data_IF_603015188962
#
_entry.id   IF_603015188962
#
_cell.length_a   1.000
_cell.length_b   1.000
_cell.length_c   1.000
_cell.angle_alpha   90.00
_cell.angle_beta   90.00
_cell.angle_gamma   90.00
#
_symmetry.space_group_name_H-M   'P 1'
#
loop_
_entity.id
_entity.type
_entity.pdbx_description
1 polymer ?
#
# COMPACT_ATOMS: atom_id res chain seq x y z
N UNK A 1 2.63 10.09 7.93
CA UNK A 1 1.68 9.10 8.74
C UNK A 1 1.32 9.74 10.09
N UNK A 2 0.16 9.91 10.52
CA UNK A 2 -0.45 10.17 12.03
C UNK A 2 -1.38 9.50 12.30
N UNK A 3 -1.43 9.53 13.75
CA UNK A 3 -2.68 8.51 14.44
C UNK A 3 -3.70 9.35 14.45
N UNK A 4 -5.20 8.85 14.65
CA UNK A 4 -6.57 9.75 14.31
C UNK A 4 -7.14 8.55 14.96
N UNK A 5 -7.92 9.11 15.98
CA UNK A 5 -9.18 8.59 16.89
C UNK A 5 -10.46 8.73 16.23
N UNK A 6 -11.07 7.98 16.59
CA UNK A 6 -12.54 8.28 15.98
C UNK A 6 -13.40 7.44 16.94
N UNK A 7 -14.32 8.15 17.57
CA UNK A 7 -15.64 7.26 18.56
C UNK A 7 -16.58 6.80 17.42
N UNK A 8 -16.56 5.47 17.30
CA UNK A 8 -17.07 4.76 16.34
C UNK A 8 -18.12 4.36 17.37
N UNK A 9 -19.67 4.31 16.75
CA UNK A 9 -21.15 3.63 17.23
C UNK A 9 -20.75 2.08 17.85
N UNK A 10 -21.89 1.89 18.61
CA UNK A 10 -21.40 0.75 19.13
C UNK A 10 -21.33 -0.48 18.00
N UNK A 11 -21.26 -1.46 18.64
CA UNK A 11 -21.27 -2.44 17.25
C UNK A 11 -20.54 -1.87 16.02
N UNK A 12 -20.08 -0.97 15.74
CA UNK A 12 -19.39 -0.63 14.28
C UNK A 12 -18.14 -1.39 14.66
N UNK A 13 -17.14 -1.97 15.34
CA UNK A 13 -15.98 -1.96 15.30
C UNK A 13 -15.89 -3.49 14.79
N UNK A 14 -15.17 -3.62 13.88
CA UNK A 14 -14.64 -4.73 13.15
C UNK A 14 -13.13 -5.54 13.09
N UNK A 15 -12.47 -5.86 13.71
CA UNK A 15 -10.85 -6.13 13.77
C UNK A 15 -10.29 -5.11 13.08
N UNK A 16 -9.27 -5.61 12.16
CA UNK A 16 -8.05 -4.16 11.71
C UNK A 16 -9.24 -3.03 10.50
N UNK A 17 -10.30 -3.60 9.90
CA UNK A 17 -11.08 -3.17 8.95
C UNK A 17 -11.60 -1.72 9.17
N UNK A 18 -12.22 -2.10 10.97
CA UNK A 18 -12.86 -0.94 10.95
C UNK A 18 -12.35 -0.71 13.39
N UNK A 19 -11.46 0.37 13.20
CA UNK A 19 -11.24 0.31 14.69
C UNK A 19 -11.14 1.97 14.86
N UNK A 20 -11.29 2.02 16.80
CA UNK A 20 -11.30 3.11 16.99
C UNK A 20 -10.02 4.13 16.96
N UNK A 21 -9.18 4.05 16.68
CA UNK A 21 -7.64 4.19 16.81
C UNK A 21 -6.63 3.78 15.47
N UNK A 22 -6.01 4.40 14.46
CA UNK A 22 -5.35 4.18 13.42
C UNK A 22 -4.55 4.75 12.68
N UNK A 23 -4.03 4.70 12.03
CA UNK A 23 -2.67 5.78 11.39
C UNK A 23 -3.42 5.68 9.59
N UNK A 24 -3.31 7.04 9.73
CA UNK A 24 -3.30 7.34 8.25
C UNK A 24 -2.45 8.21 7.40
N UNK A 25 -2.19 7.81 6.15
CA UNK A 25 -1.34 8.29 4.97
C UNK A 25 -1.46 9.84 4.67
N UNK A 26 -2.38 10.28 5.42
CA UNK A 26 -3.07 11.88 5.15
C UNK A 26 -2.22 12.79 4.59
N UNK A 27 -2.14 13.54 3.27
CA UNK A 27 -1.28 14.50 2.82
C UNK A 27 -2.14 15.74 2.33
N UNK A 28 -1.58 16.78 2.62
CA UNK A 28 -2.31 18.05 2.09
C UNK A 28 -1.70 18.77 1.01
N UNK A 29 -1.84 19.12 -0.37
CA UNK A 29 -1.42 19.67 -1.12
C UNK A 29 -2.54 21.42 -1.36
N UNK A 30 -1.20 22.36 -1.58
CA UNK A 30 -1.76 23.37 -1.33
C UNK A 30 -0.90 23.98 -2.82
N UNK A 31 -2.44 24.08 -3.92
CA UNK A 31 -2.03 24.63 -5.36
C UNK A 31 -3.00 26.09 -5.69
N UNK A 32 -2.95 26.33 -6.32
CA UNK A 32 -3.39 27.42 -7.48
C UNK A 32 -5.13 26.74 -8.05
N UNK A 33 -5.73 27.57 -8.12
CA UNK A 33 -7.03 27.37 -8.89
C UNK A 33 -6.83 26.72 -9.71
N UNK A 34 -5.65 27.17 -11.01
CA UNK A 34 -5.51 26.23 -12.38
C UNK A 34 -4.69 25.14 -12.03
N UNK A 35 -3.85 24.29 -11.31
CA UNK A 35 -3.57 23.74 -10.81
C UNK A 35 -4.31 22.17 -10.35
N UNK A 36 -5.41 22.65 -10.00
CA UNK A 36 -6.34 21.89 -9.68
C UNK A 36 -6.91 20.77 -10.47
N UNK A 37 -7.29 20.85 -11.36
CA UNK A 37 -7.10 19.60 -12.35
C UNK A 37 -6.31 18.64 -12.41
N UNK A 38 -4.54 19.08 -12.55
CA UNK A 38 -3.72 18.35 -12.59
C UNK A 38 -3.07 17.75 -11.48
N UNK A 39 -3.20 18.53 -10.55
CA UNK A 39 -3.11 18.10 -8.83
C UNK A 39 -3.82 16.76 -8.55
N UNK A 40 -5.38 16.88 -8.31
CA UNK A 40 -6.10 15.84 -8.72
C UNK A 40 -5.81 14.37 -9.48
N UNK A 41 -5.48 14.84 -10.70
CA UNK A 41 -5.05 13.76 -11.98
C UNK A 41 -3.96 13.28 -11.01
N UNK A 42 -3.29 13.78 -10.86
CA UNK A 42 -1.54 13.01 -10.09
C UNK A 42 -1.82 12.58 -8.65
N UNK A 43 -2.84 12.78 -8.04
CA UNK A 43 -2.96 12.27 -6.57
C UNK A 43 -3.74 10.74 -6.90
N UNK A 44 -4.58 10.88 -8.48
CA UNK A 44 -5.16 9.70 -8.73
C UNK A 44 -4.78 8.67 -9.11
N UNK A 45 -3.56 8.96 -10.14
CA UNK A 45 -2.35 8.26 -10.88
C UNK A 45 -1.42 7.21 -9.88
N UNK A 46 -1.18 8.41 -8.59
CA UNK A 46 -0.34 8.01 -8.12
C UNK A 46 -1.20 6.73 -6.87
N UNK A 47 -2.42 7.02 -6.38
CA UNK A 47 -3.26 6.13 -5.96
C UNK A 47 -3.44 4.87 -6.41
N UNK A 48 -3.62 4.89 -7.81
CA UNK A 48 -4.24 3.93 -8.69
C UNK A 48 -2.23 3.10 -8.73
N UNK A 49 -1.31 3.84 -9.08
CA UNK A 49 -0.28 2.92 -8.79
C UNK A 49 0.07 2.60 -7.48
N UNK A 50 0.10 3.00 -6.68
CA UNK A 50 0.07 2.30 -5.62
C UNK A 50 -0.91 0.75 -5.18
N UNK A 51 -2.09 1.38 -5.47
CA UNK A 51 -3.06 -0.08 -4.88
C UNK A 51 -2.70 -1.47 -6.24
N UNK A 52 -2.35 -1.08 -7.25
CA UNK A 52 -1.83 -1.75 -8.30
C UNK A 52 -0.37 -2.69 -7.89
N UNK A 53 0.32 -1.98 -7.43
CA UNK A 53 2.06 -2.36 -6.82
C UNK A 53 1.28 -3.52 -5.93
N UNK A 54 0.45 -3.28 -5.35
CA UNK A 54 0.27 -4.28 -3.92
C UNK A 54 -0.98 -5.28 -4.84
N UNK A 55 -1.27 -5.46 -6.06
CA UNK A 55 -1.73 -6.67 -6.97
C UNK A 55 -3.13 -6.25 -6.10
N UNK A 56 -3.95 -5.05 -5.72
CA UNK A 56 -5.21 -4.53 -5.73
C UNK A 56 -5.48 -3.75 -6.83
N UNK A 57 -6.35 -4.15 -7.68
CA UNK A 57 -6.98 -4.22 -9.03
C UNK A 57 -8.02 -3.97 -9.06
N UNK A 58 -8.99 -4.84 -8.17
CA UNK A 58 -10.35 -4.41 -8.19
C UNK A 58 -11.24 -3.56 -7.38
N UNK A 59 -11.25 -2.21 -8.00
CA UNK A 59 -11.89 -1.04 -7.08
C UNK A 59 -12.35 -0.49 -7.84
N UNK A 60 -13.89 0.29 -6.95
CA UNK A 60 -14.42 1.11 -7.68
C UNK A 60 -14.68 2.52 -7.39
N UNK A 61 -14.62 3.52 -8.12
CA UNK A 61 -14.53 5.09 -7.74
C UNK A 61 -15.69 5.28 -7.82
N UNK A 62 -16.27 6.23 -7.24
CA UNK A 62 -16.83 6.65 -6.16
C UNK A 62 -17.45 8.69 -6.62
N UNK A 63 -17.57 9.41 -6.54
CA UNK A 63 -17.58 10.48 -6.69
C UNK A 63 -18.68 10.79 -5.44
N UNK A 64 -18.67 11.48 -4.63
CA UNK A 64 -19.51 12.07 -3.40
C UNK A 64 -19.48 13.18 -3.70
N UNK A 65 -21.00 13.60 -3.76
CA UNK A 65 -21.24 14.76 -3.53
C UNK A 65 -22.00 15.85 -2.69
N UNK A 66 -22.45 16.97 -2.34
CA UNK A 66 -22.64 17.70 -1.45
C UNK A 66 -23.54 17.45 -0.71
N UNK A 67 -23.34 16.83 0.26
CA UNK A 67 -24.30 16.89 1.77
C UNK A 67 -25.81 17.69 2.07
N UNK A 68 -26.66 17.25 2.06
CA UNK A 68 -28.11 17.73 2.04
C UNK A 68 -27.85 18.64 2.96
N UNK A 69 -27.11 18.68 4.43
CA UNK A 69 -27.02 19.23 5.36
C UNK A 69 -26.13 19.90 5.98
N UNK A 70 -25.59 20.84 6.69
CA UNK A 70 -24.26 21.16 7.15
C UNK A 70 -22.89 21.41 5.90
N UNK A 71 -23.33 21.40 4.59
CA UNK A 71 -22.30 22.15 3.95
C UNK A 71 -21.65 23.31 4.12
N UNK A 72 -20.40 23.73 3.53
CA UNK A 72 -20.05 24.86 3.44
C UNK A 72 -19.90 25.14 1.74
N UNK A 73 -19.39 26.76 1.37
CA UNK A 73 -19.29 27.19 0.37
C UNK A 73 -21.12 27.01 -0.47
N UNK A 74 -21.15 28.05 -1.62
CA UNK A 74 -22.36 27.99 -2.30
C UNK A 74 -22.05 26.65 -3.02
N UNK A 75 -23.29 26.82 -4.33
CA UNK A 75 -23.98 25.12 -5.03
C UNK A 75 -22.84 25.48 -6.24
N UNK A 76 -22.35 26.89 -6.65
CA UNK A 76 -21.32 26.95 -7.66
C UNK A 76 -19.96 26.51 -7.11
N UNK A 77 -19.16 27.12 -6.53
CA UNK A 77 -18.17 25.78 -5.69
C UNK A 77 -18.32 24.67 -5.65
N UNK A 78 -19.33 24.08 -5.22
CA UNK A 78 -19.23 22.55 -5.17
C UNK A 78 -19.76 21.70 -6.77
N UNK A 79 -20.16 22.50 -7.51
CA UNK A 79 -20.54 22.35 -8.72
C UNK A 79 -19.64 22.24 -9.98
N UNK A 80 -18.44 22.85 -9.69
CA UNK A 80 -17.49 23.22 -10.06
C UNK A 80 -16.22 22.63 -9.42
N UNK A 81 -16.33 21.97 -8.05
CA UNK A 81 -15.39 20.90 -7.67
C UNK A 81 -15.63 19.47 -8.19
N UNK A 82 -17.32 19.39 -8.17
CA UNK A 82 -17.31 18.30 -8.41
C UNK A 82 -17.14 17.89 -9.96
N UNK A 83 -17.31 18.83 -10.91
CA UNK A 83 -17.13 18.57 -12.31
C UNK A 83 -15.63 18.21 -12.72
N UNK A 84 -14.62 19.14 -12.04
CA UNK A 84 -13.08 18.83 -11.60
C UNK A 84 -13.19 17.34 -11.47
N UNK A 85 -13.69 16.75 -10.28
CA UNK A 85 -13.41 15.62 -9.78
C UNK A 85 -13.57 14.45 -11.24
N UNK A 86 -14.94 14.61 -11.65
CA UNK A 86 -15.33 13.79 -12.69
C UNK A 86 -14.75 13.84 -13.61
N UNK A 87 -13.92 14.99 -14.44
CA UNK A 87 -13.12 15.53 -15.48
C UNK A 87 -11.67 14.32 -15.11
N UNK A 88 -11.20 14.52 -14.01
CA UNK A 88 -9.83 13.68 -13.73
C UNK A 88 -9.86 12.45 -13.52
N UNK A 89 -11.47 11.68 -12.77
CA UNK A 89 -11.64 10.31 -12.90
C UNK A 89 -12.07 9.86 -14.57
N UNK A 90 -12.55 10.32 -15.15
CA UNK A 90 -12.15 10.25 -16.49
C UNK A 90 -11.02 10.10 -17.63
N UNK A 91 -10.14 11.37 -16.92
CA UNK A 91 -9.00 11.40 -17.74
C UNK A 91 -8.06 10.05 -17.42
N UNK A 92 -8.22 9.55 -16.25
CA UNK A 92 -7.67 8.75 -15.56
C UNK A 92 -8.10 7.59 -16.10
N UNK A 93 -8.85 6.67 -16.94
CA UNK A 93 -9.87 6.25 -17.69
C UNK A 93 -10.47 5.18 -16.62
N UNK A 94 -11.20 5.74 -15.73
CA UNK A 94 -11.76 4.95 -14.45
C UNK A 94 -13.26 5.44 -14.84
N UNK A 95 -14.28 4.36 -14.81
CA UNK A 95 -15.41 4.27 -14.67
C UNK A 95 -15.58 4.72 -12.93
N UNK A 96 -17.10 5.58 -12.44
CA UNK A 96 -17.35 6.12 -11.47
C UNK A 96 -18.50 6.14 -11.39
N UNK A 97 -19.32 6.13 -10.16
CA UNK A 97 -20.37 6.00 -9.53
C UNK A 97 -20.67 7.25 -9.04
N UNK A 98 -21.95 7.85 -8.72
CA UNK A 98 -22.49 8.70 -8.12
C UNK A 98 -22.86 8.55 -6.36
N UNK A 99 -21.79 9.14 -5.44
CA UNK A 99 -22.14 8.80 -3.93
C UNK A 99 -23.05 10.00 -3.79
N UNK A 100 -24.50 10.42 -3.26
CA UNK A 100 -25.38 11.55 -3.62
C UNK A 100 -24.79 11.93 -2.25
N UNK A 101 -24.95 12.65 -2.01
CA UNK A 101 -24.71 13.73 -0.29
C UNK A 101 -23.28 12.66 0.40
N UNK A 102 -22.67 12.07 0.16
CA UNK A 102 -21.40 11.63 0.87
C UNK A 102 -20.09 12.27 0.55
N UNK A 103 -19.98 13.97 0.46
CA UNK A 103 -18.98 14.27 0.51
C UNK A 103 -19.11 14.73 2.17
N UNK A 104 -17.87 15.44 2.18
CA UNK A 104 -17.19 15.89 3.25
C UNK A 104 -18.13 17.76 3.39
N UNK A 105 -18.84 17.99 4.66
CA UNK A 105 -18.94 19.60 4.93
C UNK A 105 -18.33 20.23 4.22
N UNK A 106 -17.21 20.33 4.17
CA UNK A 106 -16.06 21.33 2.91
C UNK A 106 -15.39 21.17 2.06
N UNK A 107 -16.37 20.27 1.24
CA UNK A 107 -15.92 19.44 -0.36
C UNK A 107 -16.25 18.04 -0.57
N UNK A 108 -16.51 18.33 -1.82
CA UNK A 108 -16.67 16.95 -2.46
C UNK A 108 -15.36 16.14 -2.85
N UNK A 109 -15.52 14.69 -2.90
CA UNK A 109 -14.47 13.41 -2.73
C UNK A 109 -14.59 12.38 -4.26
N UNK A 110 -13.25 11.86 -4.17
CA UNK A 110 -13.44 11.21 -4.81
C UNK A 110 -12.85 9.72 -3.82
N UNK A 111 -13.23 8.86 -3.87
CA UNK A 111 -13.37 7.31 -2.79
C UNK A 111 -13.04 6.36 -3.60
N UNK A 112 -11.65 5.44 -3.86
CA UNK A 112 -11.81 4.43 -4.75
C UNK A 112 -12.02 3.33 -3.38
N UNK A 113 -13.23 2.45 -3.44
CA UNK A 113 -13.40 1.38 -2.63
C UNK A 113 -12.80 -0.33 -2.90
N UNK A 114 -12.44 -0.94 -2.59
CA UNK A 114 -12.19 -2.64 -2.58
C UNK A 114 -13.11 -3.01 -2.43
N UNK A 115 -13.07 -4.34 -3.44
CA UNK A 115 -13.91 -5.30 -2.51
C UNK A 115 -13.08 -6.36 -1.63
N UNK A 116 -13.28 -6.92 -0.38
CA UNK A 116 -12.74 -7.93 0.33
C UNK A 116 -12.80 -9.46 -0.23
N UNK A 117 -12.41 -10.14 0.25
CA UNK A 117 -12.74 -12.00 -0.19
C UNK A 117 -14.06 -12.31 0.33
N UNK A 118 -15.05 -11.66 0.61
CA UNK A 118 -16.67 -11.77 0.94
C UNK A 118 -17.14 -10.84 -0.09
N UNK A 119 -16.73 -9.76 -1.13
CA UNK A 119 -17.63 -8.82 -1.55
C UNK A 119 -17.67 -7.46 -1.23
N UNK A 120 -17.63 -7.37 0.33
CA UNK A 120 -17.89 -6.10 0.80
C UNK A 120 -16.75 -4.87 0.00
N UNK A 121 -17.53 -3.69 0.20
CA UNK A 121 -16.87 -2.50 -0.57
C UNK A 121 -16.00 -2.26 0.64
N UNK A 122 -14.82 -1.57 0.70
CA UNK A 122 -14.61 -0.91 2.00
C UNK A 122 -13.45 0.59 1.34
N UNK A 123 -13.91 1.35 1.60
CA UNK A 123 -13.15 2.76 1.57
C UNK A 123 -11.30 2.25 1.87
N UNK A 124 -10.68 2.77 0.76
CA UNK A 124 -9.39 2.74 0.94
C UNK A 124 -8.43 4.30 0.27
N UNK A 125 -8.07 4.48 -0.70
CA UNK A 125 -8.29 5.96 -1.23
C UNK A 125 -9.26 7.00 -0.96
N UNK A 126 -8.46 8.24 -1.19
CA UNK A 126 -9.47 9.22 -0.77
C UNK A 126 -8.89 10.52 -1.44
N UNK A 127 -9.47 11.32 -2.51
CA UNK A 127 -8.86 12.44 -3.16
C UNK A 127 -9.61 13.33 -2.41
N UNK A 128 -9.98 14.75 -1.73
CA UNK A 128 -10.84 15.63 -1.01
C UNK A 128 -10.55 17.06 -1.41
N UNK A 129 -11.50 17.53 -2.13
CA UNK A 129 -11.72 18.91 -2.31
C UNK A 129 -11.99 20.06 -1.30
N UNK A 130 -11.11 21.04 -0.93
CA UNK A 130 -10.92 21.39 0.73
C UNK A 130 -11.41 23.35 0.37
N UNK A 131 -12.16 23.63 0.33
CA UNK A 131 -12.90 25.20 -0.33
C UNK A 131 -12.31 25.52 1.35
N UNK A 132 -12.71 25.16 2.68
CA UNK A 132 -12.76 25.72 3.60
C UNK A 132 -11.14 25.89 4.58
N UNK A 133 -10.49 25.35 4.82
CA UNK A 133 -9.22 25.38 5.63
C UNK A 133 -7.87 26.53 5.06
N UNK A 134 -8.21 26.66 3.54
CA UNK A 134 -7.35 27.81 3.42
C UNK A 134 -7.79 29.25 3.92
N UNK A 135 -9.14 29.12 3.48
CA UNK A 135 -9.77 30.44 4.42
C UNK A 135 -9.58 30.32 5.70
N UNK A 136 -9.74 29.38 6.50
CA UNK A 136 -9.60 29.40 8.03
C UNK A 136 -8.76 29.79 8.48
N UNK A 137 -7.52 29.23 7.77
CA UNK A 137 -6.31 29.86 7.93
C UNK A 137 -5.40 30.97 7.28
N UNK A 138 -6.19 31.79 6.98
CA UNK A 138 -6.26 32.87 6.19
C UNK A 138 -4.48 32.92 5.30
N UNK A 139 -4.79 31.81 4.67
CA UNK A 139 -3.88 31.41 3.66
C UNK A 139 -3.82 32.48 2.28
N UNK A 140 -2.42 32.46 1.84
CA UNK A 140 -2.67 33.44 0.67
C UNK A 140 -1.29 33.26 -0.36
N UNK A 141 -1.36 33.21 -1.55
CA UNK A 141 -0.29 33.28 -2.19
C UNK A 141 -0.19 34.56 -3.07
N UNK A 142 0.66 34.94 -3.69
CA UNK A 142 0.47 36.53 -4.67
C UNK A 142 1.16 36.31 -6.13
N UNK A 143 -0.35 36.20 -6.60
CA UNK A 143 -0.30 36.10 -7.97
C UNK A 143 0.51 36.58 -9.09
N UNK A 144 0.25 36.52 -10.32
CA UNK A 144 1.02 37.35 -11.01
C UNK A 144 0.44 38.24 -11.80
N UNK A 145 -0.59 38.65 -10.87
CA UNK A 145 -1.18 39.99 -11.06
C UNK A 145 -0.66 40.96 -10.05
N UNK A 146 0.46 40.10 -8.97
CA UNK A 146 0.79 41.10 -7.73
C UNK A 146 -0.20 40.91 -6.94
N UNK A 147 -1.41 40.72 -6.76
CA UNK A 147 -2.18 40.72 -6.01
C UNK A 147 -2.18 39.55 -4.77
N UNK A 148 -2.34 39.74 -3.36
CA UNK A 148 -2.75 38.40 -2.79
C UNK A 148 -4.21 37.30 -3.35
N UNK A 149 -3.88 36.04 -3.70
CA UNK A 149 -5.09 35.18 -3.35
C UNK A 149 -5.09 33.86 -2.63
N UNK A 150 -6.59 33.36 -2.21
CA UNK A 150 -6.38 32.39 -1.30
C UNK A 150 -6.42 31.03 -2.30
N UNK A 151 -5.22 30.39 -2.10
CA UNK A 151 -4.66 28.88 -2.66
C UNK A 151 -6.32 27.72 -2.57
N UNK A 152 -6.18 27.10 -3.05
CA UNK A 152 -7.10 25.66 -2.88
C UNK A 152 -6.42 24.38 -2.23
N UNK A 153 -7.23 23.68 -1.82
CA UNK A 153 -6.15 22.47 -0.58
C UNK A 153 -6.92 21.30 -0.98
N UNK A 154 -5.99 20.41 -1.66
CA UNK A 154 -7.07 19.10 -1.81
C UNK A 154 -6.27 18.06 -0.39
N UNK A 155 -6.90 17.20 -0.02
CA UNK A 155 -6.61 16.46 0.55
C UNK A 155 -6.41 14.70 0.18
N UNK A 156 -5.41 14.03 0.64
CA UNK A 156 -5.33 12.54 -0.24
C UNK A 156 -4.83 11.75 0.82
N UNK A 157 -5.30 10.71 0.89
CA UNK A 157 -5.25 9.54 1.67
C UNK A 157 -4.99 8.28 0.80
N UNK A 158 -3.76 7.67 0.46
CA UNK A 158 -3.49 6.90 -0.45
C UNK A 158 -4.11 5.00 0.39
N UNK A 159 -3.72 4.70 1.18
CA UNK A 159 -4.12 3.93 1.86
C UNK A 159 -5.66 3.69 2.85
N UNK A 160 -5.74 4.96 3.09
CA UNK A 160 -6.53 5.05 4.16
C UNK A 160 -6.28 4.82 5.57
N UNK A 161 -6.98 4.17 6.30
CA UNK A 161 -6.22 3.22 7.10
C UNK A 161 -5.32 2.13 7.03
N UNK A 162 -4.35 2.34 7.86
CA UNK A 162 -2.96 1.03 7.39
C UNK A 162 -3.94 0.31 7.79
N UNK A 163 -4.37 0.09 8.91
CA UNK A 163 -4.93 -1.22 9.54
C UNK A 163 -6.09 -2.01 8.56
N UNK A 164 -6.71 -0.82 8.19
CA UNK A 164 -7.69 -1.74 7.27
C UNK A 164 -6.87 -2.47 5.97
N UNK A 165 -6.11 -1.15 5.26
CA UNK A 165 -5.09 -1.87 4.14
C UNK A 165 -4.54 -2.62 4.29
N UNK A 166 -4.09 -3.21 5.54
CA UNK A 166 -3.15 -4.57 6.04
C UNK A 166 -4.42 -5.70 6.14
N UNK A 167 -5.30 -5.42 6.77
CA UNK A 167 -6.53 -6.78 6.74
C UNK A 167 -6.33 -7.34 5.23
N UNK A 168 -7.04 -5.94 4.26
CA UNK A 168 -7.29 -6.49 3.04
C UNK A 168 -6.23 -7.11 2.15
N UNK A 169 -4.86 -6.97 2.37
CA UNK A 169 -3.77 -7.87 2.02
C UNK A 169 -3.89 -8.87 2.48
N UNK A 170 -4.02 -9.11 3.83
CA UNK A 170 -4.00 -10.36 4.17
C UNK A 170 -5.23 -11.43 3.67
N UNK A 171 -6.18 -10.63 3.94
CA UNK A 171 -7.49 -11.69 3.44
C UNK A 171 -7.13 -11.93 1.68
N UNK A 172 -6.54 -11.14 1.01
CA UNK A 172 -6.27 -11.20 -0.89
C UNK A 172 -5.61 -12.19 -0.62
N UNK A 173 -4.23 -12.06 -0.17
CA UNK A 173 -3.08 -12.55 -0.35
C UNK A 173 -3.21 -14.24 0.54
N UNK A 174 -4.14 -14.31 1.15
CA UNK A 174 -4.53 -15.46 2.59
C UNK A 174 -3.01 -15.49 3.41
N UNK A 175 -2.52 -14.41 3.32
CA UNK A 175 -1.01 -14.44 4.30
C UNK A 175 0.25 -14.65 3.26
N UNK A 176 -0.60 -15.62 1.94
CA UNK A 176 0.72 -15.67 1.14
C UNK A 176 1.52 -14.62 0.39
N UNK A 177 2.03 -13.52 0.69
CA UNK A 177 2.19 -11.86 0.25
C UNK A 177 3.62 -12.83 -0.69
N UNK A 178 3.85 -12.00 -1.68
CA UNK A 178 4.75 -11.58 -3.10
C UNK A 178 6.47 -11.25 -1.86
N UNK A 179 7.18 -11.64 -2.79
CA UNK A 179 8.45 -11.75 -2.24
C UNK A 179 8.72 -10.29 -1.52
N UNK A 180 8.36 -9.07 -2.37
CA UNK A 180 9.18 -8.07 -2.01
C UNK A 180 8.34 -7.31 -1.05
N UNK A 181 7.13 -7.36 -0.43
CA UNK A 181 6.35 -7.14 0.92
C UNK A 181 6.69 -8.07 2.10
N UNK A 182 6.64 -9.87 1.47
CA UNK A 182 6.80 -10.47 2.42
C UNK A 182 7.27 -10.00 3.97
N UNK A 183 6.92 -10.11 5.12
CA UNK A 183 7.57 -9.93 6.36
C UNK A 183 9.32 -10.67 6.44
N UNK A 184 9.05 -11.98 6.18
CA UNK A 184 10.69 -12.90 5.83
C UNK A 184 10.25 -13.32 4.88
N UNK A 185 11.01 -12.55 3.98
CA UNK A 185 11.02 -13.52 2.35
C UNK A 185 12.19 -14.61 2.73
N UNK A 186 13.01 -15.03 3.21
CA UNK A 186 13.78 -16.22 3.05
C UNK A 186 14.13 -16.77 4.80
N UNK A 187 13.91 -18.20 4.23
CA UNK A 187 14.14 -19.13 5.66
C UNK A 187 15.81 -19.69 5.33
N UNK A 188 16.45 -19.63 6.19
CA UNK A 188 17.91 -20.30 6.12
C UNK A 188 17.17 -21.58 7.16
N UNK A 189 17.78 -22.91 6.77
CA UNK A 189 17.97 -24.04 7.58
C UNK A 189 18.83 -25.26 7.49
N UNK A 190 19.81 -24.94 8.56
CA UNK A 190 20.72 -25.75 8.29
C UNK A 190 20.36 -27.41 8.80
N UNK A 191 20.89 -27.93 7.97
CA UNK A 191 20.60 -29.89 8.01
C UNK A 191 21.16 -30.23 9.08
N UNK A 192 22.18 -29.86 9.77
CA UNK A 192 22.65 -29.96 11.25
C UNK A 192 23.71 -28.83 11.43
N UNK A 193 23.84 -29.10 13.20
CA UNK A 193 24.35 -27.91 13.20
C UNK A 193 25.70 -27.65 13.53
N UNK A 194 26.31 -28.27 12.65
CA UNK A 194 28.15 -28.23 12.14
C UNK A 194 27.59 -27.09 10.40
N UNK A 195 26.64 -26.96 10.60
CA UNK A 195 26.55 -25.37 9.02
C UNK A 195 25.89 -24.59 9.96
N UNK A 196 25.86 -24.57 11.10
CA UNK A 196 25.11 -22.98 12.00
C UNK A 196 26.26 -22.02 11.49
N UNK A 197 27.46 -22.39 11.35
CA UNK A 197 28.39 -20.77 11.21
C UNK A 197 28.09 -20.22 9.99
N UNK A 198 28.24 -21.12 8.73
CA UNK A 198 27.80 -21.12 6.93
C UNK A 198 26.45 -20.15 7.42
N UNK A 199 25.45 -20.67 7.85
CA UNK A 199 24.41 -20.14 7.91
C UNK A 199 24.36 -18.50 8.47
N UNK A 200 24.92 -18.67 9.37
CA UNK A 200 24.93 -17.52 10.24
C UNK A 200 25.55 -16.43 9.21
N UNK A 201 26.97 -16.26 8.79
CA UNK A 201 27.55 -16.07 7.85
C UNK A 201 26.14 -15.61 6.25
N UNK A 202 25.75 -16.87 5.30
CA UNK A 202 24.66 -15.83 4.65
C UNK A 202 23.79 -15.35 5.09
N UNK A 203 23.26 -15.73 6.26
CA UNK A 203 22.21 -14.71 6.70
C UNK A 203 22.53 -12.94 6.87
N UNK A 204 23.59 -13.09 7.52
CA UNK A 204 24.61 -11.75 7.37
C UNK A 204 24.38 -10.72 5.91
N UNK A 205 25.11 -11.53 5.20
CA UNK A 205 25.31 -11.13 3.41
C UNK A 205 23.54 -10.89 3.28
N UNK A 206 23.04 -11.54 3.24
CA UNK A 206 21.42 -11.16 2.87
C UNK A 206 20.66 -9.94 3.40
N UNK A 207 21.43 -9.93 5.17
CA UNK A 207 21.05 -8.15 5.40
C UNK A 207 21.58 -7.49 5.04
N UNK A 208 22.72 -7.50 4.80
CA UNK A 208 23.49 -6.22 3.99
C UNK A 208 22.82 -5.90 2.51
N UNK A 209 22.05 -6.40 1.89
CA UNK A 209 21.72 -6.44 0.54
C UNK A 209 20.00 -6.14 0.72
N UNK A 210 19.26 -6.04 2.16
CA UNK A 210 18.71 -5.73 2.52
C UNK A 210 17.36 -6.66 2.76
N UNK A 211 17.65 -8.05 2.36
CA UNK A 211 16.32 -9.10 2.42
C UNK A 211 16.33 -9.22 4.27
N UNK A 212 14.99 -9.84 3.96
CA UNK A 212 14.41 -10.07 5.34
C UNK A 212 14.80 -11.78 5.82
N UNK A 213 15.56 -11.81 6.50
CA UNK A 213 15.60 -13.24 6.70
C UNK A 213 15.17 -14.02 7.97
N UNK A 214 15.08 -15.06 7.82
CA UNK A 214 14.86 -16.02 9.15
C UNK A 214 15.77 -16.63 9.42
N UNK A 215 16.86 -16.98 10.39
CA UNK A 215 18.15 -18.26 10.32
C UNK A 215 16.98 -18.89 12.06
N UNK A 216 16.92 -20.20 11.15
CA UNK A 216 16.70 -21.57 11.96
C UNK A 216 17.52 -22.19 12.76
N UNK A 217 17.85 -22.18 13.41
CA UNK A 217 18.83 -22.79 14.00
C UNK A 217 18.44 -24.06 15.31
N UNK A 218 17.22 -24.18 15.50
CA UNK A 218 16.24 -25.00 16.52
C UNK A 218 16.75 -26.57 16.31
N UNK A 219 16.71 -27.33 16.85
CA UNK A 219 17.05 -29.28 16.92
C UNK A 219 16.21 -29.64 16.53
N UNK A 220 14.81 -29.43 16.14
CA UNK A 220 14.01 -29.72 14.53
C UNK A 220 14.61 -30.37 13.70
N UNK A 221 13.97 -31.66 12.97
CA UNK A 221 14.40 -32.21 11.83
C UNK A 221 14.25 -31.64 10.83
N UNK A 222 15.01 -31.55 9.88
CA UNK A 222 14.77 -30.67 8.98
C UNK A 222 13.59 -30.62 8.09
N UNK A 223 12.37 -31.96 8.01
CA UNK A 223 11.66 -31.93 7.36
C UNK A 223 10.27 -30.95 8.46
N UNK A 224 10.56 -31.01 9.98
CA UNK A 224 9.71 -30.06 10.58
C UNK A 224 10.17 -29.00 10.66
N UNK A 225 11.16 -28.34 9.94
CA UNK A 225 11.68 -26.61 9.97
C UNK A 225 10.80 -26.07 8.89
N UNK A 226 11.12 -27.35 7.94
CA UNK A 226 10.52 -26.87 6.45
C UNK A 226 8.73 -26.89 6.28
N UNK A 227 8.19 -27.50 7.03
CA UNK A 227 6.73 -27.39 7.03
C UNK A 227 6.33 -26.31 7.95
N UNK A 228 7.07 -26.03 8.74
CA UNK A 228 6.95 -24.90 9.79
C UNK A 228 7.24 -23.54 9.03
N UNK A 229 7.93 -23.96 8.17
CA UNK A 229 8.39 -22.05 7.29
C UNK A 229 7.16 -22.45 6.15
N UNK A 230 6.80 -23.44 5.51
CA UNK A 230 5.83 -23.49 4.54
C UNK A 230 4.47 -23.15 5.42
N UNK A 231 4.25 -23.32 6.50
CA UNK A 231 3.24 -23.00 7.63
C UNK A 231 2.92 -21.77 7.26
N UNK A 232 4.03 -21.12 8.21
CA UNK A 232 4.23 -19.28 7.97
C UNK A 232 4.41 -19.20 6.67
N UNK A 233 4.18 -19.52 5.50
CA UNK A 233 4.20 -18.87 4.25
C UNK A 233 5.31 -17.98 3.75
N UNK A 234 6.60 -18.80 4.22
CA UNK A 234 7.80 -18.21 3.59
C UNK A 234 7.93 -18.36 2.54
N UNK A 235 8.18 -17.03 1.58
CA UNK A 235 8.07 -17.55 -0.10
C UNK A 235 9.45 -18.33 -0.23
N UNK A 236 10.47 -17.94 0.52
CA UNK A 236 11.66 -19.22 -0.01
C UNK A 236 12.70 -19.65 0.88
N UNK A 237 12.79 -20.75 1.25
CA UNK A 237 13.39 -21.23 1.90
C UNK A 237 15.11 -22.39 1.30
N UNK A 238 16.40 -21.55 1.99
CA UNK A 238 17.48 -21.56 1.60
C UNK A 238 18.08 -23.01 2.71
N UNK A 239 17.92 -24.54 2.07
CA UNK A 239 18.64 -25.78 2.96
C UNK A 239 20.18 -25.92 2.78
N UNK A 240 20.99 -25.59 3.62
CA UNK A 240 22.34 -25.86 3.64
C UNK A 240 22.82 -27.43 4.50
N UNK A 241 23.34 -27.96 3.72
CA UNK A 241 24.02 -28.95 4.09
C UNK A 241 25.72 -29.05 3.53
N UNK A 242 26.20 -30.79 3.61
CA UNK A 242 27.72 -30.45 3.65
C UNK A 242 28.30 -30.33 2.20
N UNK A 243 27.40 -30.48 1.18
CA UNK A 243 27.41 -30.38 -0.17
C UNK A 243 27.37 -28.31 -0.69
N UNK A 244 26.79 -28.17 0.35
CA UNK A 244 26.04 -26.89 -0.09
C UNK A 244 27.25 -25.95 0.17
N UNK A 245 27.82 -26.41 1.48
CA UNK A 245 29.14 -25.97 2.32
C UNK A 245 30.16 -25.98 1.44
N UNK A 246 30.52 -27.30 1.17
CA UNK A 246 31.41 -27.28 0.50
C UNK A 246 31.54 -26.74 -1.42
N UNK A 247 30.62 -26.42 -1.96
CA UNK A 247 29.94 -25.74 -3.15
C UNK A 247 30.05 -24.33 -2.93
N UNK A 248 29.47 -23.39 -1.96
CA UNK A 248 29.66 -22.71 -1.37
C UNK A 248 28.21 -22.31 -1.77
N UNK A 249 27.23 -22.33 -1.67
CA UNK A 249 26.23 -22.09 -2.08
C UNK A 249 24.95 -22.75 -1.22
N UNK A 250 23.63 -22.82 -1.99
CA UNK A 250 22.56 -23.35 -1.13
C UNK A 250 21.48 -24.12 -2.17
N UNK A 251 20.81 -25.17 -1.08
CA UNK A 251 19.66 -25.81 -2.11
C UNK A 251 18.15 -24.80 -1.63
N UNK A 252 17.67 -23.93 -2.64
CA UNK A 252 16.39 -23.04 -3.18
C UNK A 252 15.32 -24.14 -2.72
N UNK A 253 14.47 -23.95 -1.98
CA UNK A 253 13.01 -24.09 -2.12
C UNK A 253 11.73 -22.90 -2.66
N UNK A 254 10.78 -22.59 -3.68
CA UNK A 254 10.08 -21.71 -3.50
C UNK A 254 8.74 -22.41 -3.57
N UNK A 255 8.19 -21.46 -2.34
CA UNK A 255 6.92 -21.86 -2.26
C UNK A 255 5.60 -22.20 -3.62
N UNK A 256 5.81 -21.04 -4.64
CA UNK A 256 5.71 -21.07 -5.82
C UNK A 256 5.94 -21.79 -6.60
N UNK A 257 7.63 -22.32 -6.54
CA UNK A 257 8.00 -23.34 -7.93
C UNK A 257 8.60 -24.37 -7.35
N UNK A 258 8.58 -25.00 -5.99
CA UNK A 258 8.74 -25.93 -5.46
C UNK A 258 10.63 -26.27 -5.69
N UNK A 259 11.15 -27.10 -5.16
CA UNK A 259 12.65 -27.42 -5.48
C UNK A 259 13.00 -26.52 -6.76
N UNK A 260 14.07 -25.75 -6.16
CA UNK A 260 14.64 -24.90 -7.45
C UNK A 260 16.53 -25.97 -7.75
N UNK A 261 16.60 -26.51 -7.06
CA UNK A 261 17.81 -27.00 -6.78
C UNK A 261 19.25 -26.12 -6.34
N UNK A 262 20.33 -26.52 -6.48
CA UNK A 262 21.34 -25.52 -5.94
C UNK A 262 21.29 -24.53 -6.54
N UNK A 263 22.22 -23.88 -5.90
CA UNK A 263 22.77 -22.28 -6.47
C UNK A 263 23.61 -21.91 -5.23
N UNK A 264 24.28 -20.62 -5.88
CA UNK A 264 25.44 -19.74 -5.35
C UNK A 264 24.10 -18.84 -5.13
N UNK A 265 24.98 -17.69 -4.50
CA UNK A 265 24.89 -16.51 -3.92
C UNK A 265 24.21 -15.43 -5.22
N UNK A 266 25.10 -15.66 -5.98
CA UNK A 266 24.44 -14.20 -7.52
C UNK A 266 23.43 -15.01 -8.12
N UNK A 267 23.75 -16.45 -8.29
CA UNK A 267 22.56 -17.07 -9.28
C UNK A 267 21.62 -16.78 -8.57
N UNK A 268 21.38 -17.37 -7.05
CA UNK A 268 19.38 -16.89 -6.31
C UNK A 268 19.46 -15.33 -6.60
N UNK A 269 20.47 -14.19 -6.28
CA UNK A 269 20.11 -12.87 -6.68
C UNK A 269 19.36 -12.84 -7.94
N UNK A 270 20.40 -13.08 -9.01
CA UNK A 270 19.33 -12.69 -10.28
C UNK A 270 18.11 -13.57 -10.69
N UNK A 271 17.89 -14.50 -9.92
CA UNK A 271 16.49 -15.16 -9.95
C UNK A 271 15.69 -14.53 -9.26
N UNK A 272 15.96 -13.89 -7.90
CA UNK A 272 14.77 -13.07 -7.05
C UNK A 272 14.94 -11.92 -7.70
N UNK A 273 15.65 -11.28 -8.29
CA UNK A 273 16.07 -10.06 -8.94
C UNK A 273 14.27 -9.21 -9.39
N UNK A 274 13.69 -9.93 -10.46
CA UNK A 274 12.01 -9.61 -10.88
C UNK A 274 11.30 -9.51 -9.69
N UNK A 275 11.11 -10.38 -8.38
CA UNK A 275 10.31 -10.40 -8.03
C UNK A 275 10.46 -8.92 -6.61
N UNK A 276 11.68 -8.72 -6.55
CA UNK A 276 11.93 -7.65 -6.04
C UNK A 276 11.74 -6.64 -6.00
N UNK A 277 12.22 -6.39 -7.41
CA UNK A 277 11.65 -5.00 -8.26
C UNK A 277 10.44 -4.71 -8.61
N UNK A 278 9.65 -6.01 -8.35
CA UNK A 278 7.98 -5.39 -8.08
C UNK A 278 7.31 -4.47 -7.43
N UNK A 279 8.00 -4.22 -6.60
CA UNK A 279 7.93 -3.48 -5.38
C UNK A 279 8.50 -1.77 -5.49
N UNK A 280 9.41 -2.48 -6.75
CA UNK A 280 10.68 -0.70 -7.04
C UNK A 280 9.16 0.31 -8.17
N UNK A 281 8.94 1.66 -7.15
CA UNK A 281 7.92 2.33 -8.22
C UNK A 281 8.76 2.65 -9.66
N UNK A 282 8.22 2.46 -10.58
CA UNK A 282 8.34 2.55 -11.50
C UNK A 282 7.15 3.95 -11.67
N UNK A 283 7.14 4.83 -10.66
CA UNK A 283 6.44 6.35 -11.27
C UNK A 283 7.55 6.97 -11.07
N UNK A 284 6.97 7.55 -13.03
CA UNK A 284 7.75 8.52 -13.71
C UNK A 284 6.65 9.23 -13.84
N UNK A 285 7.52 11.15 -13.01
CA UNK A 285 6.29 12.08 -13.08
C UNK A 285 7.10 12.42 -14.39
N UNK A 286 6.03 12.28 -15.67
CA UNK A 286 6.04 12.63 -16.86
C UNK A 286 5.94 14.16 -16.84
#
# INVERSE_FOLDING_TARGET
YATVYRYELSGALQGLTRVGGFTQDDAHIICTPDQIQSEVINALKFSLYILKSFGLDNFKAYIATKPEKKSIGDDKDWDDAIESLKNAVIEAGLEYEIDEGGGAFYGPKIDLKLKDALGREWQCSTIQYDFNLPQRFNMSYVGHDGAKHTPKMIHRALFGSLERFFAMLIEHYNGDFPLWYAPVQISIVPISSSHNDYCRELSKKLKVLGLRDNLDLGDDKMRAKIRNMELKKIPIILVVGDQEVEKKGFSVRSRKDGNLGFMTLDEFLIRIKPELEMGVPKYILD
#
